data_IF_110125344844
#
_entry.id   IF_110125344844
#
_cell.length_a   1.000
_cell.length_b   1.000
_cell.length_c   1.000
_cell.angle_alpha   90.00
_cell.angle_beta   90.00
_cell.angle_gamma   90.00
#
_symmetry.space_group_name_H-M   'P 1'
#
loop_
_entity.id
_entity.type
_entity.pdbx_description
1 polymer ?
#
# COMPACT_ATOMS: atom_id res chain seq x y z
N UNK A 1 5.58 9.94 -10.76
CA UNK A 1 4.74 9.30 -12.14
C UNK A 1 3.22 9.86 -11.81
N UNK A 2 2.85 9.84 -13.04
CA UNK A 2 1.62 10.68 -13.72
C UNK A 2 0.37 9.25 -13.79
N UNK A 3 -0.21 9.08 -12.87
CA UNK A 3 -1.39 7.63 -12.90
C UNK A 3 -2.28 8.30 -13.73
N UNK A 4 -2.43 7.13 -15.03
CA UNK A 4 -3.62 7.10 -15.74
C UNK A 4 -4.26 5.87 -15.22
N UNK A 5 -5.49 6.07 -14.90
CA UNK A 5 -6.61 5.00 -14.59
C UNK A 5 -7.09 4.65 -15.65
N UNK A 6 -7.09 4.74 -16.91
CA UNK A 6 -7.71 4.24 -18.34
C UNK A 6 -6.66 3.37 -19.16
N UNK A 7 -5.23 3.34 -18.47
CA UNK A 7 -4.09 2.71 -19.46
C UNK A 7 -3.48 1.74 -17.96
N UNK A 8 -3.77 0.47 -18.21
CA UNK A 8 -3.22 -0.90 -17.18
C UNK A 8 -1.69 -0.61 -17.16
N UNK A 9 -0.95 -0.19 -18.29
CA UNK A 9 0.22 0.18 -17.79
C UNK A 9 0.63 0.71 -17.24
N UNK A 10 0.61 2.22 -17.34
CA UNK A 10 0.51 3.25 -16.24
C UNK A 10 0.52 2.54 -14.62
N UNK A 11 -1.27 1.69 -14.38
CA UNK A 11 -1.51 1.39 -13.62
C UNK A 11 -0.38 0.33 -12.73
N UNK A 12 0.25 -0.41 -13.88
CA UNK A 12 0.79 -1.55 -13.23
C UNK A 12 2.32 -0.47 -12.64
N UNK A 13 2.82 -0.16 -13.07
CA UNK A 13 4.01 1.13 -13.22
C UNK A 13 3.84 1.47 -11.69
N UNK A 14 2.80 2.34 -11.43
CA UNK A 14 2.56 3.54 -10.47
C UNK A 14 2.15 2.20 -9.08
N UNK A 15 1.21 0.96 -9.38
CA UNK A 15 1.38 0.09 -8.61
C UNK A 15 2.22 -0.61 -7.81
N UNK A 16 3.64 -1.10 -8.54
CA UNK A 16 5.01 -1.25 -8.31
C UNK A 16 5.66 -0.70 -6.81
N UNK A 17 5.46 1.00 -7.11
CA UNK A 17 6.02 1.65 -6.26
C UNK A 17 5.47 1.29 -4.57
N UNK A 18 4.24 1.37 -4.26
CA UNK A 18 3.74 0.96 -3.21
C UNK A 18 2.51 -0.39 -3.21
N UNK A 19 2.91 -1.52 -3.49
CA UNK A 19 1.87 -2.20 -3.65
C UNK A 19 0.74 -2.51 -2.74
N UNK A 20 1.48 -2.34 -1.63
CA UNK A 20 0.03 -2.59 -0.85
C UNK A 20 -0.82 -1.37 -0.24
N UNK A 21 -0.37 -0.34 -0.61
CA UNK A 21 -1.36 0.79 -0.68
C UNK A 21 -2.46 1.10 -1.82
N UNK A 22 -1.55 0.77 -3.20
CA UNK A 22 -1.99 0.72 -4.09
C UNK A 22 -2.94 -0.08 -4.92
N UNK A 23 -2.78 -1.33 -4.41
CA UNK A 23 -3.67 -2.87 -4.43
C UNK A 23 -4.85 -1.94 -3.72
N UNK A 24 -5.22 -1.88 -2.65
CA UNK A 24 -6.35 -1.07 -1.28
C UNK A 24 -7.05 0.01 -2.16
N UNK A 25 -6.63 0.82 -2.59
CA UNK A 25 -6.55 2.11 -3.11
C UNK A 25 -7.49 1.73 -5.20
N UNK A 26 -7.12 1.07 -5.83
CA UNK A 26 -7.48 -0.13 -7.05
C UNK A 26 -9.17 -0.96 -6.45
N UNK A 27 -8.59 -1.74 -5.70
CA UNK A 27 -10.05 -2.10 -4.85
C UNK A 27 -11.26 -1.37 -4.28
N UNK A 28 -10.93 0.17 -3.81
CA UNK A 28 -11.66 1.23 -3.73
C UNK A 28 -12.14 1.88 -4.80
N UNK A 29 -11.14 2.18 -5.77
CA UNK A 29 -11.41 2.78 -7.03
C UNK A 29 -12.74 2.37 -7.77
N UNK A 30 -12.70 0.27 -8.07
CA UNK A 30 -13.48 -0.32 -8.76
C UNK A 30 -14.79 0.23 -8.07
N UNK A 31 -15.25 0.29 -6.95
CA UNK A 31 -16.42 0.68 -6.14
C UNK A 31 -17.28 2.08 -6.29
N UNK A 32 -16.24 2.99 -6.73
CA UNK A 32 -16.81 4.35 -6.66
C UNK A 32 -16.73 5.33 -8.32
N UNK A 33 -15.80 4.32 -9.28
CA UNK A 33 -15.63 4.68 -10.69
C UNK A 33 -15.46 3.37 -11.52
N UNK A 34 -16.48 3.25 -11.99
CA UNK A 34 -16.82 1.79 -12.46
C UNK A 34 -16.39 2.35 -14.28
N UNK A 35 -16.23 3.44 -14.58
CA UNK A 35 -15.97 3.75 -15.67
C UNK A 35 -14.29 3.46 -15.94
N UNK A 36 -13.73 3.40 -15.13
CA UNK A 36 -11.95 2.94 -14.81
C UNK A 36 -11.98 1.16 -14.87
N UNK A 37 -13.25 0.40 -14.57
CA UNK A 37 -13.16 -0.94 -14.50
C UNK A 37 -12.55 -2.04 -15.06
N UNK A 38 -12.42 -1.18 -16.41
CA UNK A 38 -11.74 -2.20 -17.59
C UNK A 38 -10.35 -2.32 -17.53
N UNK A 39 -9.67 -0.94 -17.57
CA UNK A 39 -8.43 -0.59 -17.29
C UNK A 39 -7.62 -1.13 -15.92
N UNK A 40 -8.54 -1.30 -14.68
CA UNK A 40 -7.55 -1.77 -13.40
C UNK A 40 -8.30 -2.92 -13.68
N UNK A 41 -9.12 -3.99 -13.74
CA UNK A 41 -9.48 -5.35 -13.99
C UNK A 41 -8.09 -5.86 -14.58
N UNK A 42 -7.76 -5.37 -15.69
CA UNK A 42 -7.02 -5.52 -16.22
C UNK A 42 -5.59 -5.95 -15.29
N UNK A 43 -5.36 -4.77 -15.32
CA UNK A 43 -3.61 -4.27 -14.12
C UNK A 43 -3.80 -5.51 -13.16
N UNK A 44 -5.04 -5.91 -12.12
CA UNK A 44 -5.34 -6.87 -11.41
C UNK A 44 -4.95 -8.06 -12.25
N UNK A 45 -5.50 -8.34 -13.03
CA UNK A 45 -5.08 -10.11 -13.84
C UNK A 45 -4.04 -10.54 -13.81
N UNK A 46 -3.21 -9.05 -14.50
CA UNK A 46 -1.62 -9.27 -15.01
C UNK A 46 -0.95 -9.20 -13.56
N UNK A 47 -0.83 -8.37 -12.15
CA UNK A 47 -0.59 -8.77 -11.38
C UNK A 47 -1.03 -10.49 -10.43
N UNK A 48 -1.80 -10.52 -10.49
CA UNK A 48 -2.38 -12.10 -10.01
C UNK A 48 -1.64 -12.88 -11.15
N UNK A 49 -1.52 -12.86 -12.60
CA UNK A 49 -1.04 -13.81 -12.99
C UNK A 49 1.09 -13.73 -12.92
N UNK A 50 1.31 -12.99 -12.90
CA UNK A 50 3.04 -12.60 -12.62
C UNK A 50 3.43 -13.16 -10.86
N UNK A 51 4.21 -14.15 -11.27
CA UNK A 51 4.60 -14.38 -9.37
C UNK A 51 5.63 -13.31 -9.12
N UNK A 52 6.45 -13.09 -10.36
CA UNK A 52 7.19 -11.66 -9.71
C UNK A 52 6.37 -10.56 -9.23
N UNK A 53 5.18 -10.02 -9.67
CA UNK A 53 4.47 -8.51 -9.11
C UNK A 53 4.09 -9.48 -7.70
N UNK A 54 3.42 -10.67 -7.78
CA UNK A 54 3.18 -11.20 -6.37
C UNK A 54 4.05 -11.48 -4.98
N UNK A 55 5.80 -11.66 -5.79
CA UNK A 55 6.35 -11.67 -4.96
C UNK A 55 6.88 -10.11 -4.12
N UNK A 56 6.85 -8.67 -5.04
CA UNK A 56 6.80 -7.39 -4.41
C UNK A 56 5.57 -7.36 -3.62
N UNK A 57 3.88 -7.64 -4.03
CA UNK A 57 3.34 -7.04 -2.68
C UNK A 57 3.51 -8.03 -0.95
N UNK A 58 4.08 -8.98 -1.62
CA UNK A 58 3.76 -9.99 -0.45
C UNK A 58 5.55 -9.65 0.54
N UNK A 59 6.69 -9.03 -0.47
CA UNK A 59 7.49 -7.94 0.65
C UNK A 59 7.29 -7.32 0.93
N UNK A 60 6.41 -6.48 0.26
CA UNK A 60 5.69 -4.87 0.45
C UNK A 60 4.80 -4.99 1.69
N UNK A 61 3.67 -6.06 1.84
CA UNK A 61 3.27 -6.05 3.36
C UNK A 61 4.26 -6.73 5.07
N UNK A 62 5.19 -7.58 4.07
CA UNK A 62 5.87 -8.14 5.24
C UNK A 62 6.98 -6.60 5.86
N UNK A 63 7.51 -6.01 5.09
CA UNK A 63 8.25 -4.77 5.21
C UNK A 63 7.33 -3.62 6.28
N UNK A 64 5.91 -3.49 5.70
CA UNK A 64 5.41 -2.64 6.56
C UNK A 64 5.17 -3.21 7.84
N UNK A 65 4.26 -4.45 7.85
CA UNK A 65 4.24 -5.40 9.37
C UNK A 65 5.51 -5.05 10.21
N UNK A 66 6.65 -5.61 9.65
CA UNK A 66 8.02 -5.36 10.41
C UNK A 66 8.12 -3.48 11.04
N UNK A 67 7.78 -2.74 9.94
CA UNK A 67 7.89 -1.65 10.30
C UNK A 67 7.14 -1.03 11.13
N UNK A 68 5.66 -1.10 11.24
CA UNK A 68 4.63 -1.45 12.93
C UNK A 68 5.69 -2.21 13.96
N UNK A 69 5.14 -3.39 13.61
CA UNK A 69 6.16 -4.26 14.76
C UNK A 69 7.32 -3.51 15.65
N UNK A 70 8.67 -2.78 14.88
CA UNK A 70 9.57 -1.94 15.12
C UNK A 70 8.68 -0.86 16.06
N UNK A 71 8.32 -0.33 15.67
CA UNK A 71 7.24 0.95 15.98
C UNK A 71 6.89 0.73 17.93
N UNK A 72 6.08 -0.28 17.50
CA UNK A 72 5.49 -0.76 18.39
C UNK A 72 6.33 -1.08 19.74
N UNK A 73 7.49 -1.83 19.75
CA UNK A 73 8.54 -2.30 20.22
C UNK A 73 9.56 -1.00 20.75
N UNK A 74 10.00 -0.09 20.22
CA UNK A 74 10.73 1.54 20.43
C UNK A 74 9.61 1.94 21.20
N UNK A 75 8.23 2.14 21.18
CA UNK A 75 6.86 2.90 22.28
C UNK A 75 7.23 1.98 23.35
N UNK A 76 7.23 0.57 23.59
CA UNK A 76 7.38 -0.41 24.64
C UNK A 76 8.55 -0.12 25.55
N UNK A 77 9.62 0.54 24.57
CA UNK A 77 10.99 0.06 25.73
C UNK A 77 10.93 1.96 26.24
N UNK A 78 9.57 2.80 25.98
CA UNK A 78 10.47 4.09 26.29
C UNK A 78 9.23 3.93 28.01
N UNK A 79 10.37 5.29 28.59
CA UNK A 79 9.83 5.29 29.91
C UNK A 79 8.10 6.19 29.94
N UNK A 80 6.94 6.11 30.28
CA UNK A 80 5.29 5.94 30.20
C UNK A 80 5.53 7.72 30.27
N UNK A 81 6.68 8.69 31.14
CA UNK A 81 6.29 9.96 30.85
C UNK A 81 6.72 11.03 29.60
N UNK A 82 7.73 9.79 28.66
CA UNK A 82 8.31 10.26 27.19
C UNK A 82 7.27 9.67 26.13
N UNK A 83 6.50 8.92 26.55
CA UNK A 83 5.59 8.55 25.92
C UNK A 83 4.18 9.74 25.38
N UNK A 84 3.82 9.83 27.02
CA UNK A 84 3.01 10.85 27.00
C UNK A 84 3.01 12.11 26.80
N UNK A 85 4.31 12.22 26.76
CA UNK A 85 5.13 13.75 25.99
C UNK A 85 5.24 13.97 24.40
N UNK A 86 5.33 13.05 23.25
CA UNK A 86 5.20 12.62 21.97
C UNK A 86 3.65 12.72 22.14
N UNK A 87 2.89 11.98 22.86
CA UNK A 87 1.20 12.29 22.35
C UNK A 87 0.50 13.81 22.52
N UNK A 88 1.46 14.21 23.45
CA UNK A 88 1.41 16.11 23.09
C UNK A 88 2.03 16.89 22.16
N UNK A 89 2.94 16.27 21.77
CA UNK A 89 3.82 16.99 20.64
C UNK A 89 3.20 16.91 19.32
N UNK A 90 2.23 16.16 18.86
CA UNK A 90 1.62 15.64 17.82
C UNK A 90 0.46 15.47 17.58
N UNK A 91 -0.23 15.83 18.40
CA UNK A 91 -1.67 16.86 18.59
C UNK A 91 -1.30 18.58 18.16
#
# INVERSE_FOLDING_TARGET
>A
MLLNLNDPESILTWWTVLPDQHDAFLAHKLRISPEFAPAIKEAQRRIATSPELNGLLAHAIQRRRQGVARRAEQDATLPAYELRRRELETA
#
